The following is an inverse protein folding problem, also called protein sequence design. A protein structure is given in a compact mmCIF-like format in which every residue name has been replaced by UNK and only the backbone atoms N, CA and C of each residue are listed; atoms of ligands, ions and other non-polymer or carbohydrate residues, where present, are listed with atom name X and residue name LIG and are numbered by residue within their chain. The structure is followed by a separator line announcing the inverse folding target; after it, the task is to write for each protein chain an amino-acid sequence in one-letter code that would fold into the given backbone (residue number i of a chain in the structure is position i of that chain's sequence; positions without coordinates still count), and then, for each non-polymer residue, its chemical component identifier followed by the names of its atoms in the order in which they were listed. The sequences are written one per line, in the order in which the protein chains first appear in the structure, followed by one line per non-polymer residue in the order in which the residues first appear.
data_IF_724790161083
#
_entry.id   IF_724790161083
#
_cell.length_a   1.000
_cell.length_b   1.000
_cell.length_c   1.000
_cell.angle_alpha   90.00
_cell.angle_beta   90.00
_cell.angle_gamma   90.00
#
_symmetry.space_group_name_H-M   'P 1'
#
loop_
_entity.id
_entity.type
_entity.pdbx_description
1 polymer ?
#
# COMPACT_ATOMS: atom_id res chain seq x y z
N UNK A 1 -4.54 -17.93 2.67
CA UNK A 1 -4.98 -17.47 1.25
C UNK A 1 -5.67 -16.08 1.17
N UNK A 2 -4.73 -15.51 0.49
CA UNK A 2 -5.78 -14.17 0.36
C UNK A 2 -6.95 -14.00 -0.47
N UNK A 3 -8.22 -13.75 -0.34
CA UNK A 3 -9.24 -13.88 -0.54
C UNK A 3 -9.02 -12.92 -1.81
N UNK A 4 -10.22 -12.75 -3.32
CA UNK A 4 -10.15 -12.55 -4.09
C UNK A 4 -10.39 -10.67 -3.82
N UNK A 5 -10.54 -9.96 -5.01
CA UNK A 5 -11.46 -8.86 -4.81
C UNK A 5 -12.83 -8.64 -4.93
N UNK A 6 -13.80 -9.91 -5.36
CA UNK A 6 -14.10 -10.61 -5.50
C UNK A 6 -15.22 -10.37 -3.87
N UNK A 7 -14.70 -11.16 -3.23
CA UNK A 7 -14.42 -11.55 -1.73
C UNK A 7 -14.21 -10.27 -0.64
N UNK A 8 -13.26 -9.63 -1.37
CA UNK A 8 -13.07 -8.15 -0.34
C UNK A 8 -14.41 -7.09 -0.67
N UNK A 9 -14.51 -7.01 -1.92
CA UNK A 9 -16.07 -6.51 -2.25
C UNK A 9 -17.07 -6.75 -1.47
N UNK A 10 -17.57 -7.90 -1.42
CA UNK A 10 -18.51 -8.53 -0.39
C UNK A 10 -18.57 -8.21 0.78
N UNK A 11 -17.01 -8.56 1.36
CA UNK A 11 -17.02 -8.14 2.53
C UNK A 11 -17.08 -6.46 3.21
N UNK A 12 -17.19 -5.61 1.82
CA UNK A 12 -17.19 -4.62 2.02
C UNK A 12 -18.57 -4.11 2.54
N UNK A 13 -19.30 -4.67 1.22
CA UNK A 13 -20.90 -4.90 1.68
C UNK A 13 -20.94 -4.66 2.73
N UNK A 14 -20.67 -6.19 3.73
CA UNK A 14 -21.51 -6.28 4.63
C UNK A 14 -20.90 -6.02 6.13
N UNK A 15 -19.91 -4.77 5.75
CA UNK A 15 -19.51 -4.12 6.82
C UNK A 15 -19.97 -3.04 6.82
N UNK A 16 -20.59 -2.23 5.27
CA UNK A 16 -21.30 -1.07 5.53
C UNK A 16 -22.69 -1.46 6.17
N UNK A 17 -23.49 -2.99 6.33
CA UNK A 17 -24.68 -3.00 6.96
C UNK A 17 -24.84 -3.31 8.34
N UNK A 18 -23.27 -3.91 8.65
CA UNK A 18 -22.81 -4.65 9.69
C UNK A 18 -22.62 -3.41 10.73
N UNK A 19 -21.33 -2.69 10.53
CA UNK A 19 -20.95 -1.50 11.20
C UNK A 19 -21.36 -0.15 10.14
N UNK A 20 -22.37 0.61 10.13
CA UNK A 20 -23.04 1.66 10.03
C UNK A 20 -21.92 3.19 10.09
N UNK A 21 -21.68 2.80 11.75
CA UNK A 21 -21.12 3.77 12.48
C UNK A 21 -19.52 3.78 11.90
N UNK A 22 -19.25 3.27 11.53
CA UNK A 22 -17.50 2.71 10.97
C UNK A 22 -17.48 3.29 9.65
N UNK A 23 -15.91 3.88 9.54
CA UNK A 23 -15.48 4.26 8.40
C UNK A 23 -15.20 3.19 7.36
N UNK A 24 -15.88 2.35 6.41
CA UNK A 24 -15.47 1.11 5.61
C UNK A 24 -14.43 1.63 4.70
N UNK A 25 -13.64 0.81 4.30
CA UNK A 25 -13.03 1.12 3.05
C UNK A 25 -12.67 -0.37 2.51
N UNK A 26 -13.10 -0.15 1.56
CA UNK A 26 -12.36 -1.45 0.57
C UNK A 26 -10.83 -0.90 0.22
N UNK A 27 -10.05 -1.97 0.38
CA UNK A 27 -8.69 -2.31 -0.09
C UNK A 27 -8.41 -3.50 -0.76
N UNK A 28 -7.60 -2.73 -2.22
CA UNK A 28 -7.68 -4.24 -3.21
C UNK A 28 -6.42 -3.76 -3.71
N UNK A 29 -5.71 -4.80 -4.36
CA UNK A 29 -4.82 -5.00 -5.09
C UNK A 29 -5.37 -4.30 -6.37
N UNK A 30 -4.71 -3.35 -6.73
CA UNK A 30 -4.73 -2.48 -8.76
C UNK A 30 -4.97 -3.98 -9.94
N UNK A 31 -3.88 -4.64 -9.56
CA UNK A 31 -3.69 -5.50 -10.70
C UNK A 31 -3.36 -5.18 -11.86
N UNK A 32 -3.57 -3.86 -12.28
CA UNK A 32 -3.13 -3.28 -13.56
C UNK A 32 -2.90 -1.64 -12.78
N UNK A 33 -1.79 -1.00 -13.90
CA UNK A 33 -2.47 0.59 -13.77
C UNK A 33 -3.62 0.92 -14.36
N UNK A 34 -3.63 2.55 -12.90
CA UNK A 34 -4.83 3.10 -13.21
C UNK A 34 -4.87 4.41 -14.16
N UNK A 35 -5.47 4.59 -14.77
CA UNK A 35 -5.68 6.12 -16.00
C UNK A 35 -5.80 7.01 -14.84
N UNK A 36 -4.68 8.11 -14.70
CA UNK A 36 -4.83 9.45 -14.42
C UNK A 36 -6.38 9.98 -13.59
N UNK A 37 -7.05 9.96 -15.03
CA UNK A 37 -8.44 10.43 -15.26
C UNK A 37 -9.54 9.47 -15.03
N UNK A 38 -8.97 8.66 -14.00
CA UNK A 38 -10.40 7.47 -13.34
C UNK A 38 -10.46 7.88 -12.08
N UNK A 39 -11.54 7.41 -10.97
CA UNK A 39 -11.94 7.35 -9.90
C UNK A 39 -11.59 5.65 -9.95
N UNK A 40 -11.38 5.29 -8.47
CA UNK A 40 -11.14 4.17 -7.93
C UNK A 40 -12.37 3.12 -8.70
N UNK A 41 -13.71 3.64 -8.31
CA UNK A 41 -14.75 2.68 -8.60
C UNK A 41 -14.84 2.52 -10.51
N UNK A 42 -14.66 4.11 -10.97
CA UNK A 42 -14.75 4.37 -12.41
C UNK A 42 -13.67 2.57 -12.91
N UNK A 43 -12.75 2.69 -12.40
CA UNK A 43 -11.74 2.01 -12.85
C UNK A 43 -11.95 -0.16 -12.93
N UNK A 44 -12.54 -0.11 -11.72
CA UNK A 44 -13.51 -1.25 -11.47
C UNK A 44 -14.49 -1.58 -12.15
N UNK A 45 -15.38 -0.55 -12.51
CA UNK A 45 -16.06 -0.72 -13.25
C UNK A 45 -16.07 -1.07 -14.99
N UNK A 46 -15.03 -0.43 -15.25
CA UNK A 46 -14.47 -0.51 -16.46
C UNK A 46 -13.65 -1.47 -16.78
N UNK A 47 -13.01 -2.21 -15.80
CA UNK A 47 -12.56 -3.36 -15.63
C UNK A 47 -13.09 -4.64 -16.15
N UNK A 48 -12.76 -5.82 -17.03
CA UNK A 48 -14.16 -6.28 -17.84
C UNK A 48 -14.01 -7.76 -16.76
N UNK A 49 -12.94 -8.14 -15.69
CA UNK A 49 -12.60 -9.09 -14.97
C UNK A 49 -13.65 -8.79 -13.90
N UNK A 50 -13.95 -7.45 -13.56
CA UNK A 50 -14.16 -7.34 -12.22
C UNK A 50 -16.25 -6.85 -12.53
N UNK A 51 -16.38 -6.70 -13.67
CA UNK A 51 -17.79 -6.43 -14.40
C UNK A 51 -18.93 -7.67 -13.54
N UNK A 52 -18.40 -8.71 -13.40
CA UNK A 52 -19.26 -9.72 -13.23
C UNK A 52 -20.00 -8.97 -11.86
N UNK A 53 -19.33 -8.69 -10.67
CA UNK A 53 -19.57 -8.70 -9.26
C UNK A 53 -19.76 -7.32 -8.94
N UNK A 54 -19.52 -6.22 -9.74
CA UNK A 54 -19.73 -4.68 -9.55
C UNK A 54 -20.45 -4.17 -10.33
N UNK A 55 -20.99 -4.72 -11.35
CA UNK A 55 -21.89 -3.79 -11.98
C UNK A 55 -23.28 -3.97 -12.06
N UNK A 56 -23.76 -5.06 -10.78
CA UNK A 56 -25.07 -5.32 -10.84
C UNK A 56 -25.41 -4.02 -9.20
N UNK A 57 -24.36 -3.14 -8.88
CA UNK A 57 -24.60 -2.48 -7.28
C UNK A 57 -24.99 -0.97 -8.05
N UNK A 58 -25.81 -0.57 -7.67
CA UNK A 58 -26.83 0.66 -7.62
C UNK A 58 -26.26 1.67 -6.55
N UNK A 59 -25.45 1.14 -5.99
CA UNK A 59 -24.80 1.67 -4.15
C UNK A 59 -24.47 2.99 -4.94
N UNK A 60 -24.55 4.03 -4.32
CA UNK A 60 -23.70 5.46 -4.13
C UNK A 60 -22.42 5.93 -3.32
N UNK A 61 -21.74 4.98 -3.44
CA UNK A 61 -19.94 4.93 -2.78
C UNK A 61 -19.20 5.86 -3.07
N UNK A 62 -18.81 6.41 -1.77
CA UNK A 62 -17.88 7.73 -1.56
C UNK A 62 -16.85 7.20 -2.05
N UNK A 63 -16.16 7.90 -3.06
CA UNK A 63 -14.66 7.25 -3.39
C UNK A 63 -14.37 7.51 -2.70
N UNK A 64 -14.07 8.04 -1.68
CA UNK A 64 -12.84 7.52 -0.12
C UNK A 64 -13.21 6.10 0.35
N UNK A 65 -13.88 5.54 0.04
CA UNK A 65 -13.93 4.25 0.03
C UNK A 65 -13.57 3.54 -0.67
N UNK A 66 -12.78 3.48 -1.37
CA UNK A 66 -12.57 3.01 -2.39
C UNK A 66 -10.56 2.87 -2.75
N UNK A 67 -9.98 1.99 -2.43
CA UNK A 67 -8.34 2.16 -2.24
C UNK A 67 -7.24 1.43 -3.07
N UNK A 68 -6.88 1.31 -3.64
CA UNK A 68 -5.99 0.42 -3.90
C UNK A 68 -4.00 0.23 -3.27
N UNK A 69 -4.09 -1.02 -3.77
CA UNK A 69 -2.30 -1.08 -3.49
C UNK A 69 -1.97 -1.10 -4.61
N UNK A 70 -0.42 -1.29 -4.67
CA UNK A 70 0.48 -1.39 -5.71
C UNK A 70 0.16 -2.69 -6.66
N UNK A 71 0.38 -3.06 -7.34
CA UNK A 71 0.07 -4.00 -8.16
C UNK A 71 1.09 -5.27 -7.72
N UNK A 72 2.05 -5.06 -7.17
CA UNK A 72 3.24 -5.98 -6.82
C UNK A 72 3.76 -4.95 -5.14
N UNK A 73 3.88 -5.75 -3.97
CA UNK A 73 4.46 -5.32 -2.89
C UNK A 73 6.54 -4.68 -3.68
N UNK A 74 6.46 -4.97 -4.23
CA UNK A 74 7.68 -5.11 -4.89
C UNK A 74 7.96 -3.54 -5.58
N UNK A 75 6.85 -2.79 -6.06
CA UNK A 75 6.67 -1.46 -6.43
C UNK A 75 7.28 -0.54 -5.31
N UNK A 76 7.35 -0.81 -3.71
CA UNK A 76 7.57 -0.28 -2.24
C UNK A 76 8.75 -0.54 -2.49
N UNK A 77 9.53 -1.51 -2.80
CA UNK A 77 11.08 -1.95 -2.75
C UNK A 77 11.82 -0.66 -4.24
N UNK A 78 11.66 -0.95 -4.57
CA UNK A 78 11.80 0.14 -6.03
C UNK A 78 11.70 1.73 -5.63
N UNK A 79 10.71 1.68 -4.83
CA UNK A 79 10.89 3.11 -4.15
C UNK A 79 12.16 3.82 -3.17
N UNK A 80 12.23 2.48 -2.39
CA UNK A 80 13.27 2.84 -1.27
C UNK A 80 14.63 1.64 -1.71
N UNK A 81 15.86 2.48 -2.66
CA UNK A 81 16.89 2.32 -3.18
C UNK A 81 17.53 2.14 -2.07
N UNK A 82 17.53 3.29 -1.05
CA UNK A 82 18.66 2.84 -0.14
C UNK A 82 18.34 1.46 0.70
N UNK A 83 17.04 0.88 0.99
CA UNK A 83 16.82 -0.13 1.91
C UNK A 83 17.56 -0.83 0.95
N UNK A 84 17.32 -1.07 -0.51
CA UNK A 84 17.62 -2.07 -1.38
C UNK A 84 19.04 -2.63 -0.85
N UNK A 85 19.99 -1.24 -0.79
CA UNK A 85 21.31 -0.98 -1.23
C UNK A 85 21.41 -1.50 0.43
N UNK A 86 21.51 -1.23 1.66
CA UNK A 86 21.74 -1.72 2.81
C UNK A 86 21.54 -2.81 2.89
N UNK A 87 20.30 -4.08 2.56
CA UNK A 87 20.27 -5.23 2.32
C UNK A 87 20.85 -6.11 1.56
N UNK A 88 21.28 -5.53 0.51
CA UNK A 88 21.81 -6.35 -0.90
C UNK A 88 23.22 -6.14 -0.74
N UNK A 89 23.81 -4.78 0.17
CA UNK A 89 25.11 -4.59 0.08
C UNK A 89 26.15 -4.63 -1.54
N UNK A 90 27.34 -5.06 -0.90
CA UNK A 90 28.31 -4.85 -2.02
C UNK A 90 27.77 -6.07 -3.35
N UNK A 91 27.96 -5.37 -4.25
CA UNK A 91 27.35 -5.88 -5.92
C UNK A 91 26.27 -6.00 -6.34
N UNK A 92 25.31 -5.10 -5.08
CA UNK A 92 23.97 -4.27 -5.94
C UNK A 92 24.60 -3.35 -6.89
N UNK A 93 23.42 -3.24 -7.75
CA UNK A 93 23.56 -2.53 -8.67
C UNK A 93 21.90 -1.96 -9.18
N UNK A 94 22.06 -0.69 -8.66
CA UNK A 94 21.13 0.36 -8.49
C UNK A 94 20.49 0.91 -9.90
N UNK A 95 21.43 0.98 -10.41
CA UNK A 95 21.42 1.76 -11.79
C UNK A 95 20.23 0.67 -12.56
N UNK A 96 20.49 -0.67 -12.58
CA UNK A 96 19.59 -1.60 -13.19
C UNK A 96 17.50 -1.38 -12.87
N UNK A 97 17.54 -0.62 -11.76
CA UNK A 97 16.39 -0.23 -11.62
C UNK A 97 16.45 1.32 -11.77
N UNK A 98 16.82 2.13 -11.24
CA UNK A 98 16.73 3.69 -11.29
C UNK A 98 16.44 3.96 -12.91
N UNK A 99 17.48 3.26 -14.04
CA UNK A 99 17.21 3.68 -15.33
C UNK A 99 15.87 3.55 -15.77
N UNK A 100 15.18 1.88 -15.46
CA UNK A 100 14.00 1.77 -15.77
C UNK A 100 12.57 2.59 -15.21
N UNK A 101 12.81 3.11 -13.68
CA UNK A 101 11.85 3.92 -13.31
C UNK A 101 12.13 5.19 -14.15
N UNK A 102 12.64 6.10 -14.88
CA UNK A 102 12.60 7.00 -15.22
C UNK A 102 12.02 6.97 -16.77
N UNK A 103 11.20 6.12 -17.08
CA UNK A 103 10.01 5.73 -18.26
C UNK A 103 9.02 5.48 -17.15
N UNK A 104 8.55 6.00 -16.35
CA UNK A 104 7.28 5.68 -15.31
C UNK A 104 7.19 6.87 -14.62
N UNK A 105 5.82 7.36 -14.21
CA UNK A 105 5.75 8.40 -13.32
C UNK A 105 5.78 8.43 -12.25
N UNK A 106 5.59 7.25 -11.69
CA UNK A 106 5.69 6.24 -10.73
C UNK A 106 5.58 5.27 -10.15
N UNK A 107 6.11 4.82 -9.54
CA UNK A 107 6.31 3.23 -9.17
C UNK A 107 4.99 2.22 -9.50
N UNK A 108 3.50 2.89 -9.53
CA UNK A 108 2.85 1.92 -9.32
C UNK A 108 2.15 1.92 -11.10
N UNK A 109 2.48 2.09 -11.61
CA UNK A 109 2.80 2.13 -13.03
C UNK A 109 3.24 0.76 -13.32
N UNK A 110 4.49 0.66 -12.87
CA UNK A 110 5.12 -0.25 -13.47
C UNK A 110 4.82 -1.72 -13.43
N UNK A 111 5.05 -2.95 -14.19
CA UNK A 111 4.26 -4.26 -13.98
C UNK A 111 4.83 -5.04 -12.80
N UNK A 112 4.45 -6.07 -12.52
CA UNK A 112 4.90 -6.86 -11.54
C UNK A 112 6.34 -7.38 -12.15
N UNK A 113 5.90 -7.98 -13.85
CA UNK A 113 6.97 -8.24 -14.24
C UNK A 113 8.58 -8.04 -14.58
N UNK A 114 8.13 -6.70 -14.86
CA UNK A 114 9.27 -5.52 -15.03
C UNK A 114 10.00 -5.22 -13.70
N UNK A 115 9.62 -5.42 -12.74
CA UNK A 115 9.93 -5.11 -11.14
C UNK A 115 10.45 -6.46 -11.14
N UNK A 116 10.35 -7.57 -11.02
CA UNK A 116 11.22 -8.60 -11.48
C UNK A 116 12.46 -8.91 -11.96
N UNK A 117 12.17 -8.20 -13.41
CA UNK A 117 13.56 -8.20 -14.22
C UNK A 117 14.17 -7.17 -13.34
N UNK A 118 13.97 -5.68 -12.93
CA UNK A 118 15.01 -5.22 -12.32
C UNK A 118 15.83 -5.23 -10.88
N UNK A 119 15.03 -5.95 -10.46
CA UNK A 119 15.43 -6.57 -9.34
C UNK A 119 16.05 -7.96 -8.98
N UNK A 120 16.04 -8.54 -10.39
CA UNK A 120 17.11 -10.14 -10.13
C UNK A 120 18.12 -10.02 -10.56
N UNK A 121 18.58 -8.78 -11.80
CA UNK A 121 19.43 -7.91 -12.00
C UNK A 121 20.04 -7.25 -11.37
N UNK A 122 19.62 -6.41 -10.41
CA UNK A 122 20.37 -5.52 -9.74
C UNK A 122 20.78 -6.21 -8.74
N UNK A 123 20.75 -7.32 -8.17
CA UNK A 123 21.02 -8.23 -6.96
C UNK A 123 21.61 -9.16 -7.43
N UNK A 124 21.59 -9.74 -8.24
CA UNK A 124 22.24 -11.31 -8.77
C UNK A 124 24.13 -11.68 -8.61
N UNK A 125 24.51 -10.61 -8.19
CA UNK A 125 26.03 -10.52 -7.90
C UNK A 125 26.54 -9.79 -6.65
N UNK A 126 24.95 -9.13 -5.95
CA UNK A 126 25.26 -9.10 -4.49
C UNK A 126 25.45 -9.88 -3.36
N UNK A 127 25.85 -9.47 -1.66
CA UNK A 127 26.01 -10.24 -0.89
C UNK A 127 24.86 -11.59 -0.46
N UNK A 128 23.31 -10.94 -0.97
CA UNK A 128 22.27 -11.65 -0.49
C UNK A 128 21.88 -12.85 -1.87
N UNK A 129 23.00 -12.45 -3.30
CA UNK A 129 22.74 -13.15 -4.37
C UNK A 129 21.43 -12.09 -4.95
N UNK A 130 20.66 -13.36 -6.03
CA UNK A 130 19.30 -12.40 -6.60
C UNK A 130 18.12 -12.69 -6.02
N UNK A 131 17.58 -11.58 -6.47
CA UNK A 131 16.10 -11.24 -5.53
C UNK A 131 15.29 -12.63 -5.62
N UNK A 132 14.86 -13.28 -4.46
CA UNK A 132 13.67 -14.02 -4.42
C UNK A 132 12.61 -13.90 -3.15
N UNK A 133 11.57 -14.22 -3.93
CA UNK A 133 10.05 -13.86 -3.56
C UNK A 133 10.00 -15.57 -2.57
N UNK A 134 10.44 -16.34 -2.78
CA UNK A 134 9.77 -17.84 -2.21
C UNK A 134 11.14 -18.48 -1.74
N UNK A 135 12.34 -18.58 -1.30
CA UNK A 135 13.24 -18.91 -0.85
C UNK A 135 12.94 -19.57 0.44
N UNK A 136 12.94 -21.02 0.89
CA UNK A 136 13.17 -21.50 2.16
C UNK A 136 14.52 -21.58 3.02
N UNK A 137 15.43 -20.51 2.34
CA UNK A 137 16.97 -20.51 2.94
C UNK A 137 16.37 -19.73 4.12
N UNK A 138 17.24 -19.36 4.94
CA UNK A 138 16.95 -18.86 6.00
C UNK A 138 17.06 -17.13 5.81
N UNK A 139 16.37 -16.58 4.63
CA UNK A 139 16.36 -15.04 4.31
C UNK A 139 15.07 -15.33 3.57
N UNK A 140 13.68 -14.62 3.99
CA UNK A 140 13.42 -14.05 2.84
C UNK A 140 13.48 -12.40 2.60
N UNK A 141 14.04 -12.92 1.41
CA UNK A 141 14.34 -11.27 1.01
C UNK A 141 13.21 -10.02 1.05
N UNK A 142 11.92 -10.41 0.82
CA UNK A 142 10.72 -9.39 0.63
C UNK A 142 10.41 -9.03 2.16
N UNK A 143 10.81 -10.18 3.14
CA UNK A 143 9.96 -9.84 4.55
C UNK A 143 11.11 -9.13 5.13
N UNK A 144 12.90 -9.37 4.83
CA UNK A 144 13.58 -8.30 5.18
C UNK A 144 13.92 -6.93 4.80
N UNK A 145 13.46 -6.72 3.36
CA UNK A 145 13.25 -5.65 2.82
C UNK A 145 12.22 -4.69 3.15
N UNK A 146 10.83 -5.06 3.32
CA UNK A 146 9.55 -4.99 4.15
C UNK A 146 10.12 -4.27 5.53
N UNK A 147 10.85 -4.88 6.41
CA UNK A 147 10.67 -4.61 7.38
C UNK A 147 12.08 -3.11 7.31
N UNK A 148 12.23 -2.72 6.34
CA UNK A 148 13.86 -1.71 6.35
C UNK A 148 13.08 -0.42 5.50
N UNK A 149 11.83 -0.72 4.85
CA UNK A 149 11.47 0.11 3.92
C UNK A 149 11.06 1.69 5.27
N UNK A 150 11.31 2.51 4.77
CA UNK A 150 11.09 4.27 5.24
C UNK A 150 9.42 4.47 4.16
N UNK A 151 8.44 4.31 5.48
CA UNK A 151 7.15 4.91 5.06
C UNK A 151 6.86 6.23 4.20
N UNK A 152 7.46 6.91 4.93
CA UNK A 152 7.55 8.44 4.11
C UNK A 152 8.09 8.36 2.51
N UNK A 153 9.17 7.97 1.89
CA UNK A 153 9.79 7.21 0.96
C UNK A 153 8.86 6.76 0.54
N UNK A 154 8.36 5.23 0.48
CA UNK A 154 7.21 5.06 -0.10
C UNK A 154 5.88 5.75 0.04
N UNK A 155 5.24 6.76 0.62
CA UNK A 155 4.22 7.43 0.39
C UNK A 155 4.45 8.33 -0.57
N UNK A 156 5.65 9.04 -0.49
CA UNK A 156 6.22 10.33 -1.68
C UNK A 156 6.23 9.58 -3.09
N UNK A 157 6.61 8.38 -2.93
CA UNK A 157 6.36 7.47 -4.67
C UNK A 157 5.16 6.96 -4.68
N UNK A 158 4.08 6.70 -4.07
CA UNK A 158 3.17 5.83 -4.58
C UNK A 158 1.80 6.32 -4.02
N UNK A 159 1.32 6.87 -5.00
CA UNK A 159 0.17 8.02 -4.92
C UNK A 159 -1.13 7.01 -4.31
N UNK A 160 -1.38 6.08 -4.07
CA UNK A 160 -2.14 4.72 -3.81
C UNK A 160 -2.02 5.05 -2.52
N UNK A 161 -0.77 4.46 -2.04
CA UNK A 161 -0.59 4.69 -0.62
C UNK A 161 -0.28 5.41 0.07
N UNK A 162 -0.27 6.98 -0.51
CA UNK A 162 -0.20 8.71 -0.06
C UNK A 162 -1.89 8.66 0.21
N UNK A 163 -2.45 7.95 -0.65
CA UNK A 163 -4.19 8.43 -0.44
C UNK A 163 -4.73 7.71 0.59
N UNK A 164 -4.51 6.06 1.00
CA UNK A 164 -4.94 5.45 1.42
C UNK A 164 -4.36 6.02 3.15
N UNK A 165 -3.19 6.45 3.07
CA UNK A 165 -2.74 7.10 4.71
C UNK A 165 -2.85 8.53 5.05
N UNK A 166 -2.97 9.33 3.60
CA UNK A 166 -4.19 10.70 4.37
C UNK A 166 -5.56 10.63 4.07
N UNK A 167 -6.46 9.79 3.88
CA UNK A 167 -7.27 9.18 4.11
C UNK A 167 -7.92 8.49 5.51
N UNK A 168 -6.79 7.86 5.79
CA UNK A 168 -7.06 7.29 7.32
C UNK A 168 -6.85 8.36 8.65
N UNK A 169 -5.87 8.92 7.99
CA UNK A 169 -5.11 9.80 9.14
C UNK A 169 -5.99 11.43 9.25
N UNK A 170 -7.27 11.73 8.41
CA UNK A 170 -8.11 12.35 8.09
C UNK A 170 -9.63 11.82 8.55
N UNK A 171 -9.61 10.77 8.71
CA UNK A 171 -11.13 10.08 9.34
C UNK A 171 -10.50 9.74 11.24
N UNK A 172 -9.22 9.69 11.58
CA UNK A 172 -8.79 9.43 12.74
C UNK A 172 -8.90 10.97 13.24
N UNK A 173 -8.16 12.14 12.51
CA UNK A 173 -8.56 13.42 13.16
C UNK A 173 -9.98 13.78 13.31
N UNK A 174 -10.83 13.56 12.26
CA UNK A 174 -12.01 13.76 11.98
C UNK A 174 -13.28 13.27 13.38
N UNK A 175 -13.16 11.97 13.52
CA UNK A 175 -13.24 11.19 14.81
C UNK A 175 -12.72 11.47 16.01
N UNK A 176 -11.57 11.83 16.10
CA UNK A 176 -10.95 12.55 17.43
C UNK A 176 -11.02 13.93 17.55
N UNK A 177 -11.81 14.72 16.52
CA UNK A 177 -12.32 16.24 16.60
C UNK A 177 -14.16 16.39 16.79
N UNK A 178 -14.42 15.45 16.87
CA UNK A 178 -15.81 15.35 17.12
C UNK A 178 -15.35 15.39 19.33
N UNK A 179 -15.28 16.18 19.21
CA UNK A 179 -15.30 16.81 20.89
C UNK A 179 -14.00 17.48 21.25
N UNK A 180 -14.20 18.93 20.86
CA UNK A 180 -13.50 19.89 21.49
C UNK A 180 -13.16 20.54 20.72
N UNK A 181 -13.37 21.90 20.62
CA UNK A 181 -12.18 23.27 20.05
C UNK A 181 -10.86 23.29 20.48
N UNK A 182 -10.23 22.10 20.10
CA UNK A 182 -8.92 22.39 20.54
C UNK A 182 -7.97 21.68 19.50
N UNK A 183 -7.13 22.51 19.13
CA UNK A 183 -6.12 22.34 17.99
C UNK A 183 -5.55 20.73 18.55
N UNK A 184 -5.32 20.09 17.09
CA UNK A 184 -4.89 19.04 16.49
C UNK A 184 -3.59 18.56 17.65
N UNK A 185 -3.42 17.53 18.37
CA UNK A 185 -2.37 17.17 18.98
C UNK A 185 -1.05 17.17 18.39
N UNK A 186 0.40 17.13 18.78
CA UNK A 186 0.95 16.90 18.43
C UNK A 186 1.19 15.88 18.65
N UNK A 187 3.07 15.85 18.17
CA UNK A 187 3.29 14.13 17.89
C UNK A 187 3.63 13.64 19.52
N UNK A 188 4.25 14.27 20.32
CA UNK A 188 4.72 14.26 21.64
C UNK A 188 2.94 14.26 22.32
N UNK A 189 2.38 14.26 21.95
CA UNK A 189 0.93 14.43 22.62
C UNK A 189 0.19 13.03 22.60
N UNK A 190 0.46 12.82 21.32
CA UNK A 190 0.17 11.41 20.82
C UNK A 190 0.78 10.53 21.87
N UNK A 191 2.07 10.68 21.13
CA UNK A 191 3.34 9.32 21.96
C UNK A 191 2.39 9.09 23.30
N UNK A 192 2.66 10.47 24.46
CA UNK A 192 1.68 10.46 25.74
C UNK A 192 0.14 9.43 25.72
N UNK A 193 -0.73 10.54 24.66
CA UNK A 193 -2.27 9.25 24.70
C UNK A 193 -1.66 8.08 24.44
N UNK A 194 -0.92 7.41 24.16
CA UNK A 194 -0.80 6.09 23.18
C UNK A 194 -0.31 5.46 24.79
N UNK A 195 0.69 5.69 25.21
CA UNK A 195 1.25 5.22 27.01
C UNK A 195 0.36 5.65 27.58
N UNK A 196 -0.11 5.93 27.78
CA UNK A 196 -1.84 6.03 28.54
C UNK A 196 -2.85 5.15 28.80
N UNK A 197 -3.16 4.82 27.58
CA UNK A 197 -3.53 3.69 26.98
C UNK A 197 -3.21 2.50 26.86
N UNK A 198 -1.82 2.16 27.19
CA UNK A 198 -0.78 1.24 27.25
C UNK A 198 -1.19 0.81 28.85
N UNK A 199 -1.56 1.39 29.75
CA UNK A 199 -0.92 1.07 31.31
C UNK A 199 -2.57 0.77 31.14
N UNK A 200 -4.08 1.59 31.09
CA UNK A 200 -5.33 1.24 30.63
C UNK A 200 -5.57 -0.49 30.50
N UNK A 201 -4.70 -1.07 29.42
CA UNK A 201 -4.76 -2.51 29.24
C UNK A 201 -4.62 -3.16 30.37
N UNK A 202 -3.87 -2.83 31.85
CA UNK A 202 -3.30 -4.13 32.64
C UNK A 202 -3.78 -3.52 34.05
N UNK A 203 -4.73 -2.84 33.86
CA UNK A 203 -5.31 -2.93 35.16
C UNK A 203 -7.43 -3.61 34.82
#
# INVERSE_FOLDING_TARGET
MCGSRADAYENFKLSLESNPESFNILLIDSESPISPDQNSWEHLRNRKEDQSWIRGDNLDYDDDQCHFMVQAMESWFVADIDALRNFYGEGFKEEKITRGMRNYQNIEQVSPKTLLVWLESATRHSKHGKYDKKTRRPLHHALEILKRLNADIVRQSSPYCDRLFTKIKDQIRMRGLLKTDQPAPTDEQVAAMLEERGAEKYL
#
